data_IF_262743940514
#
_entry.id   IF_262743940514
#
_cell.length_a   1.000
_cell.length_b   1.000
_cell.length_c   1.000
_cell.angle_alpha   90.00
_cell.angle_beta   90.00
_cell.angle_gamma   90.00
#
_symmetry.space_group_name_H-M   'P 1'
#
loop_
_entity.id
_entity.type
_entity.pdbx_description
1 polymer ?
2 non-polymer ?
3 non-polymer ?
4 water ?
#
# COMPACT_ATOMS: atom_id res chain seq x y z
N UNK A 2 9.70 14.94 -12.62
CA UNK A 2 10.75 15.47 -13.52
C UNK A 2 11.52 16.72 -13.00
N UNK A 3 10.85 17.74 -12.43
CA UNK A 3 11.60 18.86 -11.84
C UNK A 3 12.54 18.39 -10.74
N UNK A 4 13.77 18.91 -10.76
CA UNK A 4 14.74 18.50 -9.76
C UNK A 4 14.38 18.96 -8.35
N UNK A 5 13.60 20.04 -8.22
CA UNK A 5 13.05 20.48 -6.94
C UNK A 5 11.62 20.95 -7.13
N UNK A 6 10.78 20.75 -6.09
CA UNK A 6 9.48 21.42 -6.06
C UNK A 6 9.19 21.95 -4.64
N UNK A 7 8.30 22.94 -4.59
CA UNK A 7 7.85 23.57 -3.34
C UNK A 7 6.50 24.21 -3.66
N UNK A 8 5.41 23.62 -3.15
CA UNK A 8 4.10 24.08 -3.56
C UNK A 8 3.70 25.39 -2.91
N UNK A 9 4.50 25.90 -1.96
CA UNK A 9 4.26 27.26 -1.43
C UNK A 9 4.55 28.32 -2.47
N UNK A 10 5.44 28.03 -3.43
CA UNK A 10 5.70 28.96 -4.52
C UNK A 10 4.45 29.25 -5.34
N UNK A 11 3.52 28.29 -5.46
CA UNK A 11 2.29 28.50 -6.20
C UNK A 11 1.05 28.66 -5.32
N UNK A 12 1.26 29.14 -4.08
CA UNK A 12 0.14 29.52 -3.21
C UNK A 12 -0.82 28.41 -2.87
N UNK A 13 -0.32 27.19 -2.70
CA UNK A 13 -1.14 26.04 -2.39
C UNK A 13 -1.03 25.56 -0.95
N UNK A 14 -0.21 26.22 -0.11
CA UNK A 14 0.03 25.76 1.25
C UNK A 14 -0.37 26.86 2.23
N UNK A 15 -1.38 26.58 3.05
CA UNK A 15 -1.87 27.53 4.04
C UNK A 15 -0.84 27.73 5.15
N UNK A 16 -1.16 28.59 6.10
CA UNK A 16 -0.33 28.80 7.27
C UNK A 16 -0.23 27.54 8.14
N UNK A 17 0.92 27.37 8.78
CA UNK A 17 1.17 26.19 9.62
C UNK A 17 0.22 26.22 10.80
N UNK A 18 -0.35 25.06 11.12
CA UNK A 18 -1.28 24.95 12.22
C UNK A 18 -0.62 24.43 13.48
N UNK A 19 -1.35 24.56 14.58
CA UNK A 19 -0.90 24.15 15.91
C UNK A 19 -1.95 23.17 16.44
N UNK A 20 -1.61 21.88 16.42
CA UNK A 20 -2.54 20.86 16.87
C UNK A 20 -2.63 20.78 18.38
N UNK A 21 -1.62 21.27 19.10
CA UNK A 21 -1.68 21.28 20.56
C UNK A 21 -1.77 19.89 21.14
N UNK A 22 -2.51 19.78 22.24
CA UNK A 22 -2.64 18.54 23.02
C UNK A 22 -3.58 17.52 22.40
N UNK A 23 -4.12 17.79 21.22
CA UNK A 23 -5.03 16.88 20.55
C UNK A 23 -4.25 16.08 19.52
N UNK A 24 -4.49 14.76 19.47
CA UNK A 24 -3.72 13.92 18.57
C UNK A 24 -4.33 13.80 17.20
N UNK A 25 -4.44 14.92 16.48
CA UNK A 25 -5.22 15.00 15.26
C UNK A 25 -4.37 15.21 14.01
N UNK A 26 -3.10 14.82 14.03
CA UNK A 26 -2.21 15.08 12.89
C UNK A 26 -2.78 14.52 11.58
N UNK A 27 -3.49 13.38 11.65
CA UNK A 27 -4.21 12.86 10.49
C UNK A 27 -5.22 13.86 9.94
N UNK A 28 -5.91 14.60 10.82
CA UNK A 28 -6.85 15.58 10.33
C UNK A 28 -6.15 16.74 9.64
N UNK A 29 -5.02 17.19 10.20
CA UNK A 29 -4.28 18.29 9.58
C UNK A 29 -3.59 17.84 8.30
N UNK A 30 -3.02 16.63 8.29
CA UNK A 30 -2.41 16.14 7.06
C UNK A 30 -3.44 16.04 5.96
N UNK A 31 -4.68 15.67 6.29
CA UNK A 31 -5.72 15.48 5.29
C UNK A 31 -6.14 16.80 4.67
N UNK A 32 -6.55 17.78 5.49
CA UNK A 32 -7.02 19.06 4.95
C UNK A 32 -5.91 19.73 4.16
N UNK A 33 -4.67 19.60 4.62
CA UNK A 33 -3.54 20.16 3.88
C UNK A 33 -3.52 19.77 2.42
N UNK A 34 -3.71 18.49 2.15
CA UNK A 34 -3.73 18.05 0.77
C UNK A 34 -4.95 18.57 0.04
N UNK A 35 -6.13 18.57 0.70
CA UNK A 35 -7.33 19.03 -0.01
C UNK A 35 -7.31 20.53 -0.24
N UNK A 36 -6.69 21.28 0.66
CA UNK A 36 -6.45 22.69 0.41
C UNK A 36 -5.67 22.90 -0.88
N UNK A 37 -4.64 22.09 -1.10
CA UNK A 37 -3.80 22.25 -2.27
C UNK A 37 -4.58 21.94 -3.55
N UNK A 38 -5.47 20.93 -3.52
CA UNK A 38 -6.29 20.67 -4.70
C UNK A 38 -7.30 21.78 -4.91
N UNK A 39 -7.71 22.45 -3.83
CA UNK A 39 -8.72 23.49 -3.98
C UNK A 39 -8.14 24.73 -4.63
N UNK A 40 -6.89 25.06 -4.40
CA UNK A 40 -6.29 26.18 -5.08
C UNK A 40 -6.03 25.77 -6.49
N UNK A 41 -5.62 24.56 -6.72
CA UNK A 41 -5.41 24.12 -8.09
C UNK A 41 -6.68 24.23 -8.92
N UNK A 42 -7.82 23.76 -8.39
CA UNK A 42 -9.01 23.66 -9.22
C UNK A 42 -9.73 24.99 -9.34
N UNK A 43 -9.76 25.79 -8.27
CA UNK A 43 -10.56 27.02 -8.19
C UNK A 43 -9.73 28.29 -8.13
N UNK A 44 -8.47 28.20 -7.72
CA UNK A 44 -7.67 29.38 -7.59
C UNK A 44 -7.77 30.07 -6.25
N UNK A 45 -8.44 29.46 -5.29
CA UNK A 45 -8.60 30.02 -3.95
C UNK A 45 -7.93 29.16 -2.89
N UNK A 46 -7.09 29.78 -2.08
CA UNK A 46 -6.50 29.14 -0.92
C UNK A 46 -7.34 29.46 0.31
N UNK A 47 -7.70 28.43 1.07
CA UNK A 47 -8.52 28.62 2.26
C UNK A 47 -8.38 27.40 3.17
N UNK A 48 -8.10 27.65 4.45
CA UNK A 48 -7.88 26.57 5.39
C UNK A 48 -9.18 25.80 5.67
N UNK A 49 -9.08 24.48 5.57
CA UNK A 49 -10.22 23.60 5.77
C UNK A 49 -10.24 23.13 7.21
N UNK A 50 -11.42 22.77 7.68
CA UNK A 50 -11.65 22.53 9.10
C UNK A 50 -11.06 21.19 9.54
N UNK A 51 -9.97 21.23 10.29
CA UNK A 51 -9.51 20.02 10.94
C UNK A 51 -10.53 19.54 11.96
N UNK A 52 -11.23 20.49 12.59
CA UNK A 52 -12.23 20.14 13.60
C UNK A 52 -13.37 19.36 12.99
N UNK A 53 -13.76 19.70 11.77
CA UNK A 53 -14.76 18.90 11.05
C UNK A 53 -14.36 17.43 11.03
N UNK A 54 -13.14 17.13 10.60
CA UNK A 54 -12.69 15.74 10.53
C UNK A 54 -12.76 15.07 11.89
N UNK A 55 -12.23 15.74 12.92
CA UNK A 55 -12.17 15.15 14.25
C UNK A 55 -13.57 14.90 14.78
N UNK A 56 -14.46 15.87 14.60
CA UNK A 56 -15.80 15.77 15.18
C UNK A 56 -16.72 14.85 14.40
N UNK A 57 -16.49 14.68 13.09
CA UNK A 57 -17.42 13.96 12.23
C UNK A 57 -16.88 12.72 11.57
N UNK A 58 -15.60 12.67 11.18
CA UNK A 58 -14.97 11.47 10.63
C UNK A 58 -14.50 10.61 11.79
N UNK A 59 -15.36 9.71 12.23
CA UNK A 59 -15.18 9.01 13.49
C UNK A 59 -15.25 7.48 13.30
N UNK A 60 -16.10 6.82 14.08
CA UNK A 60 -16.06 5.37 14.22
C UNK A 60 -16.25 4.66 12.87
N UNK A 61 -17.25 5.08 12.11
CA UNK A 61 -17.46 4.51 10.78
C UNK A 61 -16.22 4.65 9.91
N UNK A 62 -15.37 5.65 10.18
CA UNK A 62 -14.15 5.85 9.43
C UNK A 62 -12.91 5.37 10.19
N UNK A 63 -13.11 4.66 11.30
CA UNK A 63 -12.02 4.03 12.01
C UNK A 63 -11.13 4.99 12.74
N UNK A 64 -11.63 6.18 13.03
CA UNK A 64 -10.87 7.27 13.63
C UNK A 64 -11.35 7.50 15.06
N UNK A 65 -10.48 8.11 15.86
CA UNK A 65 -10.76 8.32 17.27
C UNK A 65 -10.44 9.75 17.69
N UNK A 66 -10.60 10.71 16.79
CA UNK A 66 -10.44 12.12 17.11
C UNK A 66 -9.05 12.48 17.59
N UNK A 67 -8.97 12.99 18.82
CA UNK A 67 -7.70 13.40 19.40
C UNK A 67 -6.85 12.22 19.85
N UNK A 68 -7.34 10.99 19.69
CA UNK A 68 -6.61 9.76 19.98
C UNK A 68 -6.42 8.91 18.72
N UNK A 69 -6.16 9.57 17.59
CA UNK A 69 -5.69 8.91 16.41
C UNK A 69 -6.73 8.83 15.29
N UNK A 70 -6.22 8.68 14.08
CA UNK A 70 -7.07 8.53 12.92
C UNK A 70 -6.22 8.35 11.69
N UNK A 71 -6.87 8.40 10.53
CA UNK A 71 -6.21 8.12 9.27
C UNK A 71 -6.63 9.14 8.24
N UNK A 72 -5.67 9.55 7.41
CA UNK A 72 -5.94 10.53 6.37
C UNK A 72 -6.81 9.94 5.28
N UNK A 73 -6.59 8.67 4.95
CA UNK A 73 -7.37 8.03 3.89
C UNK A 73 -8.86 8.02 4.22
N UNK A 74 -9.23 7.56 5.42
CA UNK A 74 -10.64 7.48 5.76
C UNK A 74 -11.22 8.87 5.96
N UNK A 75 -10.38 9.84 6.33
CA UNK A 75 -10.81 11.24 6.36
C UNK A 75 -11.21 11.73 4.97
N UNK A 76 -10.50 11.29 3.92
CA UNK A 76 -10.92 11.60 2.56
C UNK A 76 -12.22 10.90 2.22
N UNK A 77 -12.39 9.65 2.66
CA UNK A 77 -13.66 8.96 2.42
C UNK A 77 -14.82 9.68 3.10
N UNK A 78 -14.60 10.18 4.32
CA UNK A 78 -15.64 10.97 4.99
C UNK A 78 -16.05 12.16 4.12
N UNK A 79 -15.07 12.90 3.60
CA UNK A 79 -15.39 14.08 2.80
C UNK A 79 -16.19 13.68 1.57
N UNK A 80 -15.80 12.59 0.91
CA UNK A 80 -16.56 12.07 -0.22
C UNK A 80 -17.99 11.77 0.20
N UNK A 81 -18.15 10.96 1.25
CA UNK A 81 -19.49 10.60 1.70
C UNK A 81 -20.30 11.84 2.07
N UNK A 82 -19.69 12.75 2.84
CA UNK A 82 -20.43 13.88 3.39
C UNK A 82 -20.71 14.95 2.34
N UNK A 83 -20.12 14.82 1.15
CA UNK A 83 -20.31 15.77 0.05
C UNK A 83 -19.82 17.17 0.45
N UNK A 84 -18.74 17.23 1.23
CA UNK A 84 -18.14 18.52 1.52
C UNK A 84 -17.38 18.53 2.83
N UNK A 85 -16.68 19.65 3.07
CA UNK A 85 -15.96 19.94 4.29
C UNK A 85 -16.05 21.45 4.51
N UNK A 86 -16.15 21.86 5.78
CA UNK A 86 -16.30 23.27 6.09
C UNK A 86 -14.97 23.99 6.14
N UNK A 87 -15.02 25.30 6.00
CA UNK A 87 -13.83 26.09 6.15
C UNK A 87 -13.39 26.11 7.61
N UNK A 88 -12.07 26.23 7.81
CA UNK A 88 -11.53 26.43 9.15
C UNK A 88 -12.21 27.60 9.84
N UNK A 89 -12.41 28.69 9.10
CA UNK A 89 -13.08 29.87 9.64
C UNK A 89 -14.45 29.55 10.22
N UNK A 90 -15.26 28.77 9.50
CA UNK A 90 -16.62 28.45 9.92
C UNK A 90 -16.69 27.34 10.96
N UNK A 91 -15.64 26.52 11.05
CA UNK A 91 -15.61 25.37 11.97
C UNK A 91 -14.22 25.30 12.57
N UNK A 92 -13.90 26.22 13.49
CA UNK A 92 -12.51 26.32 13.98
C UNK A 92 -12.11 25.13 14.82
N UNK A 93 -10.81 24.96 14.93
CA UNK A 93 -10.22 23.87 15.67
C UNK A 93 -10.12 24.26 17.14
N UNK A 94 -10.45 23.33 18.02
CA UNK A 94 -10.38 23.60 19.45
C UNK A 94 -9.51 22.60 20.19
N UNK A 95 -8.83 21.71 19.46
CA UNK A 95 -7.95 20.72 20.07
C UNK A 95 -8.67 19.96 21.16
N UNK A 96 -9.91 19.56 20.87
CA UNK A 96 -10.63 18.62 21.72
C UNK A 96 -11.74 17.99 20.89
N UNK A 97 -12.31 16.92 21.45
CA UNK A 97 -13.35 16.13 20.80
C UNK A 97 -14.72 16.74 21.08
N UNK A 98 -15.41 17.14 20.02
CA UNK A 98 -16.73 17.74 20.12
C UNK A 98 -17.71 16.86 19.36
N UNK A 99 -18.99 17.17 19.57
CA UNK A 99 -20.04 16.63 18.73
C UNK A 99 -19.88 17.16 17.31
N UNK A 100 -20.21 16.33 16.33
CA UNK A 100 -20.18 16.75 14.94
C UNK A 100 -21.14 17.91 14.70
N UNK A 101 -20.59 19.03 14.24
CA UNK A 101 -21.35 20.26 13.99
C UNK A 101 -21.20 20.71 12.55
N UNK A 102 -21.10 19.75 11.65
CA UNK A 102 -20.96 20.11 10.24
C UNK A 102 -22.17 20.90 9.77
N UNK A 103 -21.90 21.93 8.99
CA UNK A 103 -22.94 22.79 8.44
C UNK A 103 -22.66 22.96 6.94
N UNK A 104 -23.50 22.34 6.10
CA UNK A 104 -23.34 22.39 4.65
C UNK A 104 -23.37 23.81 4.11
N UNK A 105 -23.90 24.76 4.88
CA UNK A 105 -23.92 26.17 4.48
C UNK A 105 -22.50 26.71 4.26
N UNK A 106 -21.54 26.28 5.08
CA UNK A 106 -20.20 26.82 5.02
C UNK A 106 -19.22 25.87 4.36
N UNK A 107 -19.73 24.94 3.55
CA UNK A 107 -18.94 24.00 2.80
C UNK A 107 -17.92 24.72 1.90
N UNK A 108 -16.63 24.42 2.07
CA UNK A 108 -15.56 25.07 1.32
C UNK A 108 -14.90 24.20 0.27
N UNK A 109 -14.98 22.87 0.38
CA UNK A 109 -14.31 21.99 -0.54
C UNK A 109 -15.00 20.63 -0.56
N UNK A 110 -14.84 19.93 -1.67
CA UNK A 110 -15.37 18.61 -1.90
C UNK A 110 -14.20 17.65 -2.10
N UNK A 111 -14.52 16.37 -2.17
CA UNK A 111 -13.57 15.35 -2.54
C UNK A 111 -14.24 14.40 -3.54
N UNK A 112 -13.58 14.17 -4.67
CA UNK A 112 -14.07 13.19 -5.65
C UNK A 112 -13.52 11.80 -5.35
N UNK A 113 -12.22 11.71 -5.12
CA UNK A 113 -11.59 10.45 -4.78
C UNK A 113 -10.30 10.76 -4.04
N UNK A 114 -9.64 9.70 -3.57
CA UNK A 114 -8.27 9.78 -3.09
C UNK A 114 -7.51 8.60 -3.70
N UNK A 115 -6.19 8.61 -3.52
CA UNK A 115 -5.33 7.60 -4.11
C UNK A 115 -4.18 7.31 -3.15
N UNK A 116 -4.00 6.03 -2.85
CA UNK A 116 -2.86 5.58 -2.07
C UNK A 116 -1.75 5.11 -2.99
N UNK A 117 -0.50 5.39 -2.60
CA UNK A 117 0.72 5.11 -3.34
C UNK A 117 1.38 3.82 -2.85
N UNK A 118 2.25 3.23 -3.66
CA UNK A 118 2.93 1.99 -3.27
C UNK A 118 3.85 2.22 -2.08
N UNK A 119 3.88 1.24 -1.19
CA UNK A 119 4.67 1.33 0.02
C UNK A 119 6.15 1.53 -0.32
N UNK A 120 6.75 2.59 0.23
CA UNK A 120 8.19 2.75 0.19
C UNK A 120 8.73 3.32 -1.09
N UNK A 121 7.88 3.54 -2.09
CA UNK A 121 8.33 3.95 -3.41
C UNK A 121 8.59 5.45 -3.45
N UNK A 122 9.84 5.85 -3.20
CA UNK A 122 10.14 7.26 -3.26
C UNK A 122 10.13 7.81 -4.68
N UNK A 123 10.35 6.96 -5.68
CA UNK A 123 10.25 7.39 -7.07
C UNK A 123 8.82 7.77 -7.40
N UNK A 124 7.88 6.92 -7.01
CA UNK A 124 6.47 7.15 -7.26
C UNK A 124 5.95 8.33 -6.43
N UNK A 125 6.44 8.47 -5.20
CA UNK A 125 6.07 9.63 -4.39
C UNK A 125 6.51 10.95 -5.02
N UNK A 126 7.73 10.96 -5.57
CA UNK A 126 8.25 12.16 -6.23
C UNK A 126 7.32 12.56 -7.37
N UNK A 127 6.88 11.58 -8.15
CA UNK A 127 5.99 11.86 -9.27
C UNK A 127 4.71 12.52 -8.80
N UNK A 128 4.07 11.97 -7.76
CA UNK A 128 2.80 12.50 -7.33
C UNK A 128 2.95 13.93 -6.82
N UNK A 129 4.03 14.22 -6.09
CA UNK A 129 4.23 15.55 -5.54
C UNK A 129 4.47 16.58 -6.66
N UNK A 130 5.14 16.16 -7.73
CA UNK A 130 5.39 17.05 -8.87
C UNK A 130 4.16 17.16 -9.77
N UNK A 131 3.49 16.06 -10.02
CA UNK A 131 2.45 16.07 -11.03
C UNK A 131 1.04 16.24 -10.48
N UNK A 132 0.81 15.94 -9.21
CA UNK A 132 -0.55 15.95 -8.69
C UNK A 132 -0.73 16.91 -7.53
N UNK A 133 0.32 17.21 -6.78
CA UNK A 133 0.19 18.16 -5.69
C UNK A 133 0.73 17.59 -4.40
N UNK A 134 0.64 18.37 -3.32
CA UNK A 134 1.13 17.90 -2.02
C UNK A 134 0.46 16.60 -1.60
N UNK A 135 1.22 15.70 -0.97
CA UNK A 135 0.77 14.34 -0.68
C UNK A 135 0.77 14.08 0.82
N UNK A 136 -0.33 13.52 1.32
CA UNK A 136 -0.42 13.14 2.73
C UNK A 136 0.41 11.89 3.00
N UNK A 137 1.28 11.95 4.00
CA UNK A 137 2.06 10.80 4.41
C UNK A 137 2.03 10.69 5.92
N UNK A 138 2.45 9.52 6.41
CA UNK A 138 2.84 9.37 7.79
C UNK A 138 4.34 9.24 7.87
N UNK A 139 4.90 9.59 9.02
CA UNK A 139 6.32 9.44 9.29
C UNK A 139 6.47 8.76 10.63
N UNK A 140 7.66 8.23 10.87
CA UNK A 140 8.04 7.84 12.23
C UNK A 140 8.64 9.08 12.85
N UNK A 141 7.87 9.70 13.73
CA UNK A 141 8.32 10.88 14.43
C UNK A 141 8.50 10.62 15.92
N UNK A 142 8.65 9.36 16.33
CA UNK A 142 8.69 9.01 17.74
C UNK A 142 10.02 9.33 18.41
N UNK A 143 11.06 9.66 17.64
CA UNK A 143 12.43 9.72 18.17
C UNK A 143 12.79 11.12 18.62
N UNK A 144 13.54 11.18 19.71
CA UNK A 144 13.92 12.47 20.31
C UNK A 144 14.48 13.48 19.33
N UNK A 145 15.20 13.04 18.29
CA UNK A 145 15.71 13.99 17.30
C UNK A 145 14.60 14.72 16.59
N UNK A 146 13.48 14.04 16.32
CA UNK A 146 12.35 14.72 15.71
C UNK A 146 11.88 15.88 16.58
N UNK A 147 11.66 15.60 17.87
CA UNK A 147 11.15 16.63 18.76
C UNK A 147 12.13 17.79 18.86
N UNK A 148 13.42 17.49 18.83
CA UNK A 148 14.48 18.49 18.93
C UNK A 148 14.84 19.12 17.60
N UNK A 149 14.24 18.67 16.50
CA UNK A 149 14.57 19.20 15.19
C UNK A 149 14.43 20.73 15.15
N UNK A 150 15.46 21.39 14.64
CA UNK A 150 15.44 22.82 14.45
C UNK A 150 15.53 23.24 12.98
N UNK A 151 16.54 22.76 12.23
CA UNK A 151 16.65 23.12 10.81
C UNK A 151 17.57 22.12 10.09
N UNK A 152 17.65 22.28 8.76
CA UNK A 152 18.49 21.44 7.94
C UNK A 152 17.76 20.19 7.47
N UNK A 153 18.55 19.25 6.93
CA UNK A 153 18.02 17.98 6.47
C UNK A 153 18.07 16.98 7.61
N UNK A 154 16.88 16.50 8.01
CA UNK A 154 16.75 15.55 9.12
C UNK A 154 17.12 14.14 8.70
N UNK A 155 18.01 13.51 9.46
CA UNK A 155 18.37 12.11 9.29
C UNK A 155 18.53 11.51 10.67
N UNK A 156 17.93 10.33 10.88
CA UNK A 156 17.90 9.70 12.19
C UNK A 156 18.17 8.20 12.01
N UNK A 157 19.40 7.75 12.23
CA UNK A 157 19.72 6.33 11.98
C UNK A 157 18.90 5.34 12.81
N UNK A 158 18.27 5.74 13.91
CA UNK A 158 17.33 4.88 14.62
C UNK A 158 15.97 4.82 13.95
N UNK A 159 15.74 5.65 12.95
CA UNK A 159 14.40 5.78 12.41
C UNK A 159 13.96 4.47 11.75
N UNK A 160 12.70 4.11 11.95
CA UNK A 160 12.10 2.94 11.32
C UNK A 160 11.14 3.37 10.21
N UNK A 161 10.61 2.38 9.50
CA UNK A 161 9.60 2.58 8.46
C UNK A 161 8.17 2.41 8.97
N UNK A 162 7.99 2.27 10.26
CA UNK A 162 6.66 2.20 10.83
C UNK A 162 6.27 3.61 11.26
N UNK A 163 5.22 4.14 10.64
CA UNK A 163 4.84 5.55 10.82
C UNK A 163 3.85 5.68 11.95
N UNK A 164 3.88 6.84 12.56
CA UNK A 164 3.14 7.07 13.79
C UNK A 164 2.74 8.53 13.93
N UNK A 165 2.79 9.31 12.85
CA UNK A 165 2.53 10.75 12.87
C UNK A 165 2.20 11.18 11.45
N UNK A 166 1.02 11.78 11.27
CA UNK A 166 0.60 12.21 9.95
C UNK A 166 1.06 13.63 9.67
N UNK A 167 1.58 13.84 8.46
CA UNK A 167 2.16 15.10 8.01
C UNK A 167 1.91 15.26 6.51
N UNK A 168 2.35 16.37 5.91
CA UNK A 168 2.07 16.67 4.51
C UNK A 168 3.35 16.97 3.77
N UNK A 169 3.62 16.23 2.71
CA UNK A 169 4.75 16.50 1.81
C UNK A 169 4.31 17.55 0.79
N UNK A 170 4.94 18.72 0.81
CA UNK A 170 4.56 19.82 -0.05
C UNK A 170 5.65 20.17 -1.05
N UNK A 171 6.70 19.35 -1.13
CA UNK A 171 7.79 19.63 -2.05
C UNK A 171 9.00 18.76 -1.76
N UNK A 172 10.05 18.99 -2.55
CA UNK A 172 11.30 18.23 -2.37
C UNK A 172 12.45 18.95 -3.06
N UNK A 173 13.66 18.67 -2.58
CA UNK A 173 14.87 19.26 -3.12
C UNK A 173 16.15 18.63 -2.60
N UNK A 174 17.24 19.42 -2.58
CA UNK A 174 18.48 19.01 -1.95
C UNK A 174 19.12 20.22 -1.29
N UNK A 175 19.93 19.95 -0.28
CA UNK A 175 20.69 20.98 0.44
C UNK A 175 22.16 20.71 0.15
N UNK A 176 22.74 21.49 -0.76
CA UNK A 176 24.04 21.19 -1.38
C UNK A 176 24.18 19.70 -1.62
N UNK A 177 23.21 19.13 -2.33
CA UNK A 177 23.27 17.77 -2.78
C UNK A 177 22.55 16.79 -1.87
N UNK A 178 22.44 17.09 -0.59
CA UNK A 178 21.81 16.15 0.34
C UNK A 178 20.29 16.26 0.15
N UNK A 179 19.66 15.20 -0.39
CA UNK A 179 18.29 15.31 -0.86
C UNK A 179 17.26 15.17 0.27
N UNK A 180 16.09 15.80 0.07
CA UNK A 180 15.14 15.92 1.16
C UNK A 180 13.70 16.01 0.65
N UNK A 181 12.77 15.74 1.55
CA UNK A 181 11.34 15.99 1.35
C UNK A 181 10.96 17.23 2.16
N UNK A 182 10.27 18.16 1.51
CA UNK A 182 9.75 19.33 2.19
C UNK A 182 8.46 18.93 2.89
N UNK A 183 8.48 18.90 4.21
CA UNK A 183 7.40 18.35 5.01
C UNK A 183 6.77 19.48 5.81
N UNK A 184 5.48 19.68 5.64
CA UNK A 184 4.73 20.59 6.49
C UNK A 184 4.21 19.79 7.68
N UNK A 185 4.49 20.27 8.88
CA UNK A 185 4.03 19.63 10.11
C UNK A 185 2.96 20.53 10.73
N UNK A 186 2.34 20.04 11.79
CA UNK A 186 1.19 20.67 12.42
C UNK A 186 1.51 21.02 13.88
N UNK A 187 2.73 21.51 14.12
CA UNK A 187 3.22 21.83 15.45
C UNK A 187 3.43 23.33 15.65
N UNK A 188 2.82 24.17 14.82
CA UNK A 188 3.02 25.60 14.88
C UNK A 188 4.34 26.03 14.24
N UNK A 189 4.43 27.33 14.00
CA UNK A 189 5.58 27.86 13.27
C UNK A 189 6.85 27.81 14.09
N UNK A 190 6.75 27.70 15.41
CA UNK A 190 7.96 27.64 16.21
C UNK A 190 8.69 26.32 16.08
N UNK A 191 8.02 25.26 15.58
CA UNK A 191 8.69 24.00 15.29
C UNK A 191 9.46 24.07 13.98
N UNK A 192 10.70 23.59 14.00
CA UNK A 192 11.40 23.33 12.74
C UNK A 192 11.77 24.60 11.99
N UNK A 193 11.49 24.61 10.68
CA UNK A 193 11.85 25.74 9.82
C UNK A 193 10.57 26.53 9.52
N UNK A 194 10.19 27.35 10.48
CA UNK A 194 8.92 28.08 10.42
C UNK A 194 7.77 27.12 10.16
N UNK A 195 7.77 26.01 10.89
CA UNK A 195 6.74 25.00 10.83
C UNK A 195 7.08 23.77 10.00
N UNK A 196 8.18 23.81 9.26
CA UNK A 196 8.53 22.78 8.30
C UNK A 196 9.77 22.00 8.74
N UNK A 197 9.89 20.81 8.16
CA UNK A 197 11.04 19.93 8.37
C UNK A 197 11.43 19.32 7.03
N UNK A 198 12.73 19.39 6.71
CA UNK A 198 13.27 18.73 5.53
C UNK A 198 13.84 17.38 5.97
N UNK A 199 13.13 16.32 5.61
CA UNK A 199 13.50 14.97 5.97
C UNK A 199 14.19 14.25 4.81
N UNK A 200 15.18 13.43 5.14
CA UNK A 200 16.03 12.77 4.12
C UNK A 200 15.24 12.00 3.07
N UNK A 201 15.50 12.31 1.81
CA UNK A 201 14.87 11.70 0.66
C UNK A 201 15.84 10.74 -0.03
N UNK A 202 15.31 9.67 -0.61
CA UNK A 202 16.10 8.63 -1.26
C UNK A 202 17.19 8.05 -0.35
N UNK A 203 16.79 7.72 0.87
CA UNK A 203 17.63 7.00 1.83
C UNK A 203 16.83 5.84 2.40
N UNK A 204 16.28 5.03 1.48
CA UNK A 204 15.61 3.79 1.81
C UNK A 204 14.35 3.90 2.62
N UNK A 205 13.48 4.83 2.24
CA UNK A 205 12.22 5.07 2.93
C UNK A 205 12.46 5.54 4.37
N UNK A 206 13.37 6.50 4.50
CA UNK A 206 13.84 6.94 5.81
C UNK A 206 12.73 7.59 6.61
N UNK A 207 12.52 7.08 7.83
CA UNK A 207 11.40 7.42 8.70
C UNK A 207 10.06 7.03 8.08
N UNK A 208 10.09 6.10 7.13
CA UNK A 208 8.88 5.62 6.48
C UNK A 208 8.06 6.68 5.79
N UNK A 209 8.68 7.77 5.35
CA UNK A 209 7.92 8.85 4.71
C UNK A 209 7.13 8.33 3.50
N UNK A 210 7.60 7.28 2.82
CA UNK A 210 6.88 6.71 1.70
C UNK A 210 6.11 5.43 2.08
N UNK A 211 5.88 5.18 3.37
CA UNK A 211 5.20 3.95 3.75
C UNK A 211 3.73 3.95 3.37
N UNK A 212 2.99 5.02 3.67
CA UNK A 212 1.56 5.07 3.31
C UNK A 212 1.17 6.46 2.83
N UNK A 213 1.59 6.85 1.62
CA UNK A 213 1.17 8.14 1.06
C UNK A 213 -0.22 8.06 0.44
N UNK A 214 -0.90 9.20 0.44
CA UNK A 214 -2.19 9.34 -0.20
C UNK A 214 -2.46 10.82 -0.49
N UNK A 215 -3.31 11.06 -1.49
CA UNK A 215 -3.64 12.43 -1.91
C UNK A 215 -5.05 12.42 -2.49
N UNK A 216 -5.86 13.43 -2.23
CA UNK A 216 -7.22 13.47 -2.76
C UNK A 216 -7.25 14.22 -4.10
N UNK A 217 -8.41 14.16 -4.74
CA UNK A 217 -8.63 14.86 -6.00
C UNK A 217 -10.01 15.49 -6.06
N UNK A 218 -10.08 16.70 -6.65
CA UNK A 218 -11.33 17.37 -6.99
C UNK A 218 -11.50 17.31 -8.50
N UNK A 219 -12.39 16.40 -8.97
CA UNK A 219 -12.57 16.09 -10.39
C UNK A 219 -13.55 17.00 -11.12
N UNK A 220 -13.25 17.29 -12.39
CA UNK A 220 -14.16 18.00 -13.32
C UNK A 220 -14.59 17.11 -14.48
N UNK B 1 -22.90 -6.37 -9.77
CA UNK B 1 -21.64 -6.41 -10.50
C UNK B 1 -20.82 -7.67 -10.15
N UNK B 2 -20.32 -7.80 -8.87
CA UNK B 2 -19.30 -8.81 -8.55
C UNK B 2 -19.94 -10.18 -8.30
N UNK B 3 -19.30 -11.26 -8.76
CA UNK B 3 -19.77 -12.63 -8.42
C UNK B 3 -19.71 -12.87 -6.92
N UNK B 4 -20.75 -13.51 -6.39
CA UNK B 4 -20.77 -13.77 -4.95
C UNK B 4 -19.68 -14.75 -4.51
N UNK B 5 -19.25 -15.64 -5.40
CA UNK B 5 -18.13 -16.55 -5.17
C UNK B 5 -17.33 -16.65 -6.46
N UNK B 6 -16.00 -16.77 -6.33
CA UNK B 6 -15.16 -17.15 -7.47
C UNK B 6 -14.12 -18.16 -7.04
N UNK B 7 -13.63 -18.92 -8.03
CA UNK B 7 -12.63 -19.97 -7.88
C UNK B 7 -11.98 -20.16 -9.25
N UNK B 8 -10.76 -19.65 -9.41
CA UNK B 8 -10.10 -19.64 -10.72
C UNK B 8 -9.57 -21.01 -11.14
N UNK B 9 -9.53 -21.98 -10.23
CA UNK B 9 -9.20 -23.35 -10.62
C UNK B 9 -10.30 -23.95 -11.49
N UNK B 10 -11.54 -23.51 -11.25
CA UNK B 10 -12.67 -23.89 -12.08
C UNK B 10 -12.50 -23.45 -13.52
N UNK B 11 -11.76 -22.35 -13.76
CA UNK B 11 -11.54 -21.84 -15.10
C UNK B 11 -10.14 -22.20 -15.59
N UNK B 12 -9.56 -23.26 -15.03
CA UNK B 12 -8.31 -23.81 -15.48
C UNK B 12 -7.12 -22.87 -15.43
N UNK B 13 -7.07 -21.96 -14.45
CA UNK B 13 -5.99 -20.97 -14.33
C UNK B 13 -4.99 -21.25 -13.23
N UNK B 14 -5.09 -22.36 -12.51
CA UNK B 14 -4.24 -22.62 -11.36
C UNK B 14 -3.47 -23.91 -11.59
N UNK B 15 -2.15 -23.82 -11.62
CA UNK B 15 -1.34 -25.01 -11.81
C UNK B 15 -1.44 -25.89 -10.56
N UNK B 16 -0.81 -27.06 -10.61
CA UNK B 16 -0.77 -27.95 -9.45
C UNK B 16 -0.04 -27.33 -8.27
N UNK B 17 -0.43 -27.71 -7.05
CA UNK B 17 0.21 -27.17 -5.85
C UNK B 17 1.67 -27.60 -5.81
N UNK B 18 2.54 -26.65 -5.48
CA UNK B 18 3.99 -26.86 -5.44
C UNK B 18 4.47 -27.09 -4.01
N UNK B 19 5.69 -27.62 -3.91
CA UNK B 19 6.32 -27.95 -2.62
C UNK B 19 7.66 -27.21 -2.45
N UNK B 20 7.64 -26.13 -1.66
CA UNK B 20 8.84 -25.30 -1.53
C UNK B 20 9.92 -25.94 -0.66
N UNK B 21 9.56 -26.86 0.22
CA UNK B 21 10.59 -27.52 1.01
C UNK B 21 11.34 -26.59 1.94
N UNK B 22 12.63 -26.87 2.14
CA UNK B 22 13.47 -26.17 3.11
C UNK B 22 13.93 -24.80 2.63
N UNK B 23 13.53 -24.39 1.44
CA UNK B 23 13.91 -23.11 0.86
C UNK B 23 12.79 -22.10 1.13
N UNK B 24 13.18 -20.90 1.56
CA UNK B 24 12.20 -19.88 1.93
C UNK B 24 11.81 -18.97 0.79
N UNK B 25 11.21 -19.55 -0.25
CA UNK B 25 10.96 -18.85 -1.51
C UNK B 25 9.46 -18.62 -1.78
N UNK B 26 8.63 -18.57 -0.73
CA UNK B 26 7.18 -18.41 -0.90
C UNK B 26 6.82 -17.20 -1.77
N UNK B 27 7.62 -16.13 -1.70
CA UNK B 27 7.50 -14.99 -2.60
C UNK B 27 7.68 -15.37 -4.07
N UNK B 28 8.65 -16.25 -4.36
CA UNK B 28 8.84 -16.65 -5.75
C UNK B 28 7.68 -17.49 -6.25
N UNK B 29 7.14 -18.37 -5.40
CA UNK B 29 5.99 -19.15 -5.81
C UNK B 29 4.73 -18.30 -5.91
N UNK B 30 4.54 -17.36 -4.97
CA UNK B 30 3.37 -16.50 -5.02
C UNK B 30 3.34 -15.70 -6.32
N UNK B 31 4.52 -15.24 -6.77
CA UNK B 31 4.59 -14.45 -7.98
C UNK B 31 4.27 -15.28 -9.22
N UNK B 32 4.98 -16.40 -9.43
CA UNK B 32 4.77 -17.18 -10.66
C UNK B 32 3.32 -17.65 -10.74
N UNK B 33 2.75 -18.06 -9.61
CA UNK B 33 1.33 -18.43 -9.58
C UNK B 33 0.44 -17.37 -10.18
N UNK B 34 0.67 -16.12 -9.80
CA UNK B 34 -0.13 -15.04 -10.35
C UNK B 34 0.12 -14.90 -11.84
N UNK B 35 1.38 -15.01 -12.27
CA UNK B 35 1.63 -14.84 -13.70
C UNK B 35 1.12 -16.03 -14.49
N UNK B 36 1.13 -17.21 -13.89
CA UNK B 36 0.54 -18.38 -14.53
C UNK B 36 -0.92 -18.12 -14.91
N UNK B 37 -1.66 -17.48 -14.02
CA UNK B 37 -3.07 -17.23 -14.29
C UNK B 37 -3.28 -16.21 -15.40
N UNK B 38 -2.42 -15.19 -15.48
CA UNK B 38 -2.57 -14.25 -16.59
C UNK B 38 -2.18 -14.87 -17.93
N UNK B 39 -1.32 -15.89 -17.93
CA UNK B 39 -0.95 -16.47 -19.21
C UNK B 39 -2.06 -17.35 -19.79
N UNK B 40 -2.76 -18.10 -18.95
CA UNK B 40 -3.91 -18.87 -19.43
C UNK B 40 -5.01 -17.94 -19.89
N UNK B 41 -5.23 -16.86 -19.15
CA UNK B 41 -6.28 -15.93 -19.52
C UNK B 41 -5.98 -15.31 -20.88
N UNK B 42 -4.73 -14.93 -21.12
CA UNK B 42 -4.40 -14.22 -22.35
C UNK B 42 -4.12 -15.18 -23.52
N UNK B 43 -3.47 -16.32 -23.27
CA UNK B 43 -3.12 -17.25 -24.36
C UNK B 43 -3.91 -18.55 -24.37
N UNK B 44 -4.50 -18.96 -23.26
CA UNK B 44 -5.19 -20.22 -23.23
C UNK B 44 -4.34 -21.41 -22.84
N UNK B 45 -3.09 -21.20 -22.47
CA UNK B 45 -2.23 -22.30 -22.03
C UNK B 45 -1.87 -22.12 -20.56
N UNK B 46 -2.03 -23.19 -19.80
CA UNK B 46 -1.58 -23.28 -18.41
C UNK B 46 -0.23 -23.97 -18.38
N UNK B 47 0.74 -23.36 -17.70
CA UNK B 47 2.09 -23.90 -17.63
C UNK B 47 2.85 -23.29 -16.47
N UNK B 48 3.45 -24.16 -15.64
CA UNK B 48 4.10 -23.70 -14.44
C UNK B 48 5.35 -22.90 -14.80
N UNK B 49 5.47 -21.72 -14.19
CA UNK B 49 6.60 -20.85 -14.43
C UNK B 49 7.67 -21.11 -13.36
N UNK B 50 8.91 -20.83 -13.73
CA UNK B 50 10.05 -21.30 -12.94
C UNK B 50 10.18 -20.48 -11.66
N UNK B 51 9.86 -21.10 -10.52
CA UNK B 51 10.17 -20.43 -9.27
C UNK B 51 11.67 -20.28 -9.10
N UNK B 52 12.43 -21.24 -9.61
CA UNK B 52 13.87 -21.20 -9.52
C UNK B 52 14.44 -20.00 -10.25
N UNK B 53 13.84 -19.68 -11.40
CA UNK B 53 14.18 -18.48 -12.16
C UNK B 53 14.17 -17.26 -11.26
N UNK B 54 13.09 -17.08 -10.50
CA UNK B 54 13.00 -15.95 -9.60
C UNK B 54 14.11 -16.00 -8.56
N UNK B 55 14.28 -17.18 -7.93
CA UNK B 55 15.21 -17.31 -6.82
C UNK B 55 16.64 -17.06 -7.28
N UNK B 56 17.02 -17.67 -8.40
CA UNK B 56 18.39 -17.59 -8.88
C UNK B 56 18.72 -16.25 -9.54
N UNK B 57 17.73 -15.54 -10.07
CA UNK B 57 17.99 -14.35 -10.87
C UNK B 57 17.39 -13.06 -10.30
N UNK B 58 16.26 -13.11 -9.60
CA UNK B 58 15.70 -11.93 -8.95
C UNK B 58 16.36 -11.80 -7.58
N UNK B 59 17.42 -11.00 -7.49
CA UNK B 59 18.24 -10.96 -6.29
C UNK B 59 18.47 -9.56 -5.73
N UNK B 60 19.73 -9.20 -5.49
CA UNK B 60 20.05 -8.01 -4.70
C UNK B 60 19.46 -6.75 -5.34
N UNK B 61 19.64 -6.60 -6.66
CA UNK B 61 19.04 -5.47 -7.35
C UNK B 61 17.54 -5.40 -7.13
N UNK B 62 16.89 -6.54 -6.89
CA UNK B 62 15.47 -6.55 -6.62
C UNK B 62 15.16 -6.75 -5.15
N UNK B 63 16.17 -6.67 -4.29
CA UNK B 63 15.96 -6.69 -2.86
C UNK B 63 15.55 -8.03 -2.32
N UNK B 64 15.81 -9.10 -3.07
CA UNK B 64 15.42 -10.44 -2.71
C UNK B 64 16.67 -11.24 -2.37
N UNK B 65 16.48 -12.31 -1.58
CA UNK B 65 17.58 -13.10 -1.04
C UNK B 65 17.35 -14.61 -1.22
N UNK B 66 16.72 -14.99 -2.32
CA UNK B 66 16.54 -16.40 -2.65
C UNK B 66 15.73 -17.14 -1.61
N UNK B 67 16.36 -18.16 -1.00
CA UNK B 67 15.74 -19.01 -0.01
C UNK B 67 15.64 -18.35 1.36
N UNK B 68 16.14 -17.13 1.48
CA UNK B 68 16.04 -16.35 2.70
C UNK B 68 15.24 -15.09 2.46
N UNK B 69 14.18 -15.19 1.67
CA UNK B 69 13.19 -14.15 1.63
C UNK B 69 13.21 -13.36 0.32
N UNK B 70 12.07 -12.72 0.05
CA UNK B 70 11.94 -11.85 -1.11
C UNK B 70 10.55 -11.27 -1.18
N UNK B 71 10.26 -10.61 -2.30
CA UNK B 71 9.01 -9.90 -2.47
C UNK B 71 8.43 -10.17 -3.85
N UNK B 72 7.09 -10.29 -3.89
CA UNK B 72 6.43 -10.58 -5.16
C UNK B 72 6.50 -9.41 -6.11
N UNK B 73 6.36 -8.18 -5.59
CA UNK B 73 6.36 -6.99 -6.44
C UNK B 73 7.66 -6.90 -7.24
N UNK B 74 8.80 -7.04 -6.57
CA UNK B 74 10.07 -6.99 -7.27
C UNK B 74 10.29 -8.24 -8.11
N UNK B 75 9.65 -9.35 -7.76
CA UNK B 75 9.68 -10.51 -8.64
C UNK B 75 9.03 -10.20 -9.99
N UNK B 76 7.92 -9.43 -9.97
CA UNK B 76 7.29 -8.99 -11.20
C UNK B 76 8.19 -8.01 -11.94
N UNK B 77 8.85 -7.11 -11.20
CA UNK B 77 9.78 -6.18 -11.83
C UNK B 77 10.91 -6.89 -12.51
N UNK B 78 11.45 -7.96 -11.89
CA UNK B 78 12.48 -8.73 -12.56
C UNK B 78 11.98 -9.25 -13.91
N UNK B 79 10.80 -9.87 -13.89
CA UNK B 79 10.27 -10.46 -15.12
C UNK B 79 10.09 -9.39 -16.19
N UNK B 80 9.62 -8.21 -15.78
CA UNK B 80 9.50 -7.11 -16.74
C UNK B 80 10.86 -6.81 -17.37
N UNK B 81 11.86 -6.54 -16.53
CA UNK B 81 13.18 -6.12 -17.00
C UNK B 81 13.78 -7.16 -17.91
N UNK B 82 13.76 -8.43 -17.47
CA UNK B 82 14.43 -9.52 -18.17
C UNK B 82 13.65 -9.94 -19.40
N UNK B 83 12.48 -9.35 -19.64
CA UNK B 83 11.63 -9.58 -20.81
C UNK B 83 11.16 -11.04 -20.91
N UNK B 84 10.94 -11.69 -19.78
CA UNK B 84 10.42 -13.04 -19.81
C UNK B 84 10.73 -13.81 -18.55
N UNK B 85 10.18 -15.02 -18.50
CA UNK B 85 10.45 -15.97 -17.42
C UNK B 85 10.39 -17.36 -18.04
N UNK B 86 11.22 -18.26 -17.56
CA UNK B 86 11.26 -19.60 -18.11
C UNK B 86 10.18 -20.48 -17.50
N UNK B 87 9.85 -21.54 -18.22
CA UNK B 87 8.93 -22.53 -17.70
C UNK B 87 9.58 -23.34 -16.57
N UNK B 88 8.74 -23.77 -15.64
CA UNK B 88 9.17 -24.72 -14.61
C UNK B 88 9.83 -25.94 -15.22
N UNK B 89 9.22 -26.50 -16.28
CA UNK B 89 9.80 -27.63 -16.99
C UNK B 89 11.24 -27.34 -17.40
N UNK B 90 11.48 -26.16 -17.97
CA UNK B 90 12.80 -25.79 -18.45
C UNK B 90 13.75 -25.36 -17.34
N UNK B 91 13.22 -24.95 -16.18
CA UNK B 91 14.05 -24.44 -15.09
C UNK B 91 13.47 -24.94 -13.77
N UNK B 92 13.63 -26.23 -13.47
CA UNK B 92 12.95 -26.81 -12.31
C UNK B 92 13.45 -26.25 -10.99
N UNK B 93 12.62 -26.44 -9.99
CA UNK B 93 12.92 -25.95 -8.66
C UNK B 93 13.81 -26.97 -7.97
N UNK B 94 14.82 -26.48 -7.25
CA UNK B 94 15.74 -27.35 -6.53
C UNK B 94 15.83 -27.01 -5.05
N UNK B 95 15.02 -26.07 -4.58
CA UNK B 95 15.00 -25.67 -3.17
C UNK B 95 16.39 -25.34 -2.67
N UNK B 96 17.15 -24.62 -3.49
CA UNK B 96 18.49 -24.13 -3.15
C UNK B 96 18.73 -22.86 -3.93
N UNK B 97 19.74 -22.12 -3.49
CA UNK B 97 20.18 -20.91 -4.18
C UNK B 97 21.23 -21.29 -5.22
N UNK B 98 20.93 -21.08 -6.49
CA UNK B 98 21.87 -21.42 -7.55
C UNK B 98 22.28 -20.15 -8.28
N UNK B 99 23.30 -20.28 -9.15
CA UNK B 99 23.61 -19.21 -10.09
C UNK B 99 22.46 -19.06 -11.07
N UNK B 100 22.20 -17.81 -11.47
CA UNK B 100 21.15 -17.53 -12.44
C UNK B 100 21.41 -18.28 -13.75
N UNK B 101 20.45 -19.08 -14.16
CA UNK B 101 20.61 -19.86 -15.38
C UNK B 101 19.51 -19.56 -16.38
N UNK B 102 19.05 -18.31 -16.42
CA UNK B 102 17.98 -17.93 -17.33
C UNK B 102 18.42 -18.09 -18.78
N UNK B 103 17.52 -18.67 -19.58
CA UNK B 103 17.72 -18.94 -21.01
C UNK B 103 16.47 -18.49 -21.74
N UNK B 104 16.58 -17.37 -22.48
CA UNK B 104 15.44 -16.86 -23.23
C UNK B 104 14.90 -17.85 -24.26
N UNK B 105 15.67 -18.88 -24.62
CA UNK B 105 15.17 -19.87 -25.56
C UNK B 105 13.93 -20.57 -25.02
N UNK B 106 13.88 -20.83 -23.70
CA UNK B 106 12.78 -21.54 -23.05
C UNK B 106 11.87 -20.63 -22.26
N UNK B 107 11.86 -19.33 -22.59
CA UNK B 107 10.95 -18.34 -22.04
C UNK B 107 9.49 -18.74 -22.23
N UNK B 108 8.73 -18.79 -21.12
CA UNK B 108 7.32 -19.19 -21.19
C UNK B 108 6.33 -18.05 -20.99
N UNK B 109 6.73 -16.93 -20.39
CA UNK B 109 5.78 -15.85 -20.14
C UNK B 109 6.53 -14.54 -19.92
N UNK B 110 5.83 -13.43 -20.16
CA UNK B 110 6.32 -12.08 -19.97
C UNK B 110 5.45 -11.39 -18.94
N UNK B 111 5.88 -10.20 -18.54
CA UNK B 111 5.11 -9.33 -17.66
C UNK B 111 5.17 -7.91 -18.23
N UNK B 112 4.01 -7.28 -18.38
CA UNK B 112 3.95 -5.87 -18.79
C UNK B 112 3.98 -4.93 -17.59
N UNK B 113 3.21 -5.22 -16.56
CA UNK B 113 3.21 -4.39 -15.36
C UNK B 113 2.69 -5.22 -14.20
N UNK B 114 2.76 -4.65 -13.01
CA UNK B 114 2.09 -5.14 -11.82
C UNK B 114 1.42 -3.97 -11.12
N UNK B 115 0.59 -4.29 -10.14
CA UNK B 115 -0.21 -3.29 -9.45
C UNK B 115 -0.32 -3.69 -7.99
N UNK B 116 -0.01 -2.77 -7.08
CA UNK B 116 -0.22 -2.99 -5.66
C UNK B 116 -1.55 -2.37 -5.25
N UNK B 117 -2.29 -3.09 -4.35
CA UNK B 117 -3.62 -2.70 -3.86
C UNK B 117 -3.52 -2.01 -2.49
N UNK B 118 -4.57 -1.27 -2.10
CA UNK B 118 -4.55 -0.57 -0.81
C UNK B 118 -4.48 -1.53 0.35
N UNK B 119 -3.69 -1.16 1.34
CA UNK B 119 -3.53 -1.98 2.53
C UNK B 119 -4.90 -2.20 3.20
N UNK B 120 -5.23 -3.46 3.44
CA UNK B 120 -6.34 -3.82 4.28
C UNK B 120 -7.69 -3.80 3.62
N UNK B 121 -7.78 -3.34 2.36
CA UNK B 121 -9.06 -3.16 1.67
C UNK B 121 -9.51 -4.50 1.09
N UNK B 122 -10.34 -5.22 1.85
CA UNK B 122 -10.85 -6.48 1.34
C UNK B 122 -11.88 -6.29 0.23
N UNK B 123 -12.56 -5.14 0.18
CA UNK B 123 -13.45 -4.86 -0.95
C UNK B 123 -12.66 -4.76 -2.25
N UNK B 124 -11.54 -4.03 -2.23
CA UNK B 124 -10.73 -3.87 -3.43
C UNK B 124 -10.12 -5.20 -3.84
N UNK B 125 -9.72 -6.00 -2.83
CA UNK B 125 -9.18 -7.33 -3.11
C UNK B 125 -10.23 -8.23 -3.75
N UNK B 126 -11.48 -8.13 -3.29
CA UNK B 126 -12.54 -8.93 -3.92
C UNK B 126 -12.68 -8.58 -5.38
N UNK B 127 -12.69 -7.28 -5.69
CA UNK B 127 -12.82 -6.83 -7.07
C UNK B 127 -11.66 -7.31 -7.94
N UNK B 128 -10.41 -7.22 -7.43
CA UNK B 128 -9.26 -7.65 -8.22
C UNK B 128 -9.32 -9.14 -8.51
N UNK B 129 -9.68 -9.94 -7.51
CA UNK B 129 -9.76 -11.38 -7.66
C UNK B 129 -10.86 -11.75 -8.65
N UNK B 130 -11.93 -10.94 -8.70
CA UNK B 130 -13.01 -11.22 -9.64
C UNK B 130 -12.67 -10.73 -11.05
N UNK B 131 -12.11 -9.52 -11.17
CA UNK B 131 -12.01 -8.86 -12.46
C UNK B 131 -10.66 -9.05 -13.14
N UNK B 132 -9.61 -9.39 -12.38
CA UNK B 132 -8.27 -9.45 -12.91
C UNK B 132 -7.60 -10.80 -12.79
N UNK B 133 -7.99 -11.63 -11.82
CA UNK B 133 -7.40 -12.95 -11.69
C UNK B 133 -6.86 -13.16 -10.30
N UNK B 134 -6.22 -14.31 -10.06
CA UNK B 134 -5.59 -14.55 -8.76
C UNK B 134 -4.57 -13.46 -8.42
N UNK B 135 -4.52 -13.10 -7.13
CA UNK B 135 -3.74 -11.97 -6.63
C UNK B 135 -2.68 -12.47 -5.64
N UNK B 136 -1.43 -12.00 -5.80
CA UNK B 136 -0.37 -12.34 -4.86
C UNK B 136 -0.48 -11.58 -3.54
N UNK B 137 -0.45 -12.29 -2.42
CA UNK B 137 -0.53 -11.66 -1.11
C UNK B 137 0.48 -12.26 -0.15
N UNK B 138 0.68 -11.57 0.97
CA UNK B 138 1.29 -12.14 2.16
C UNK B 138 0.28 -12.36 3.28
N UNK B 139 0.57 -13.28 4.19
CA UNK B 139 -0.26 -13.55 5.35
C UNK B 139 0.61 -13.64 6.60
N UNK B 140 -0.03 -13.49 7.75
CA UNK B 140 0.64 -13.84 8.99
C UNK B 140 0.35 -15.33 9.20
N UNK B 141 1.33 -16.16 8.86
CA UNK B 141 1.24 -17.60 9.00
C UNK B 141 2.18 -18.11 10.06
N UNK B 142 2.62 -17.24 10.97
CA UNK B 142 3.55 -17.68 12.00
C UNK B 142 2.91 -18.61 13.02
N UNK B 143 1.57 -18.62 13.15
CA UNK B 143 0.91 -19.18 14.34
C UNK B 143 0.64 -20.68 14.22
N UNK B 144 0.78 -21.38 15.33
CA UNK B 144 0.65 -22.84 15.33
C UNK B 144 -0.60 -23.37 14.64
N UNK B 145 -1.72 -22.65 14.76
CA UNK B 145 -2.94 -23.12 14.10
C UNK B 145 -2.75 -23.18 12.59
N UNK B 146 -1.96 -22.26 12.02
CA UNK B 146 -1.71 -22.31 10.59
C UNK B 146 -1.02 -23.60 10.19
N UNK B 147 0.10 -23.91 10.86
CA UNK B 147 0.88 -25.10 10.51
C UNK B 147 0.04 -26.37 10.63
N UNK B 148 -0.85 -26.42 11.61
CA UNK B 148 -1.67 -27.60 11.80
C UNK B 148 -2.93 -27.60 10.96
N UNK B 149 -3.21 -26.51 10.24
CA UNK B 149 -4.47 -26.38 9.51
C UNK B 149 -4.75 -27.59 8.62
N UNK B 150 -5.95 -28.15 8.77
CA UNK B 150 -6.38 -29.26 7.93
C UNK B 150 -7.56 -28.91 7.04
N UNK B 151 -8.62 -28.31 7.57
CA UNK B 151 -9.77 -28.00 6.72
C UNK B 151 -10.60 -26.89 7.37
N UNK B 152 -11.64 -26.46 6.67
CA UNK B 152 -12.56 -25.44 7.17
C UNK B 152 -12.08 -24.04 6.88
N UNK B 153 -12.79 -23.08 7.47
CA UNK B 153 -12.43 -21.67 7.32
C UNK B 153 -11.50 -21.30 8.45
N UNK B 154 -10.28 -20.90 8.11
CA UNK B 154 -9.27 -20.62 9.13
C UNK B 154 -9.56 -19.29 9.82
N UNK B 155 -9.57 -19.32 11.15
CA UNK B 155 -9.64 -18.12 11.97
C UNK B 155 -8.69 -18.27 13.15
N UNK B 156 -7.87 -17.24 13.38
CA UNK B 156 -6.84 -17.29 14.40
C UNK B 156 -6.88 -15.96 15.14
N UNK B 157 -7.52 -15.90 16.31
CA UNK B 157 -7.64 -14.62 17.02
C UNK B 157 -6.30 -13.98 17.41
N UNK B 158 -5.21 -14.75 17.51
CA UNK B 158 -3.89 -14.19 17.76
C UNK B 158 -3.24 -13.60 16.52
N UNK B 159 -3.82 -13.84 15.34
CA UNK B 159 -3.21 -13.43 14.09
C UNK B 159 -3.18 -11.91 13.99
N UNK B 160 -2.09 -11.37 13.45
CA UNK B 160 -1.99 -9.93 13.22
C UNK B 160 -2.08 -9.61 11.73
N UNK B 161 -2.00 -8.32 11.43
CA UNK B 161 -1.96 -7.84 10.05
C UNK B 161 -0.54 -7.71 9.53
N UNK B 162 0.45 -8.23 10.26
CA UNK B 162 1.81 -8.23 9.78
C UNK B 162 2.11 -9.54 9.07
N UNK B 163 2.39 -9.46 7.78
CA UNK B 163 2.51 -10.67 6.98
C UNK B 163 3.95 -11.14 6.94
N UNK B 164 4.10 -12.45 6.78
CA UNK B 164 5.41 -13.07 6.90
C UNK B 164 5.54 -14.31 6.01
N UNK B 165 4.63 -14.50 5.05
CA UNK B 165 4.60 -15.69 4.20
C UNK B 165 3.78 -15.36 2.97
N UNK B 166 4.37 -15.54 1.79
CA UNK B 166 3.67 -15.25 0.55
C UNK B 166 2.86 -16.43 0.05
N UNK B 167 1.64 -16.14 -0.42
CA UNK B 167 0.67 -17.11 -0.89
C UNK B 167 -0.11 -16.48 -2.05
N UNK B 168 -1.08 -17.22 -2.58
CA UNK B 168 -1.80 -16.77 -3.76
C UNK B 168 -3.30 -16.88 -3.49
N UNK B 169 -4.01 -15.76 -3.62
CA UNK B 169 -5.47 -15.74 -3.53
C UNK B 169 -6.05 -16.09 -4.90
N UNK B 170 -6.75 -17.23 -4.98
CA UNK B 170 -7.27 -17.73 -6.25
C UNK B 170 -8.79 -17.76 -6.29
N UNK B 171 -9.44 -17.17 -5.29
CA UNK B 171 -10.88 -17.17 -5.24
C UNK B 171 -11.37 -16.74 -3.87
N UNK B 172 -12.69 -16.75 -3.73
CA UNK B 172 -13.35 -16.42 -2.48
C UNK B 172 -14.75 -16.96 -2.50
N UNK B 173 -15.28 -17.19 -1.31
CA UNK B 173 -16.64 -17.65 -1.16
C UNK B 173 -17.05 -17.61 0.31
N UNK B 174 -17.93 -18.51 0.69
CA UNK B 174 -18.30 -18.71 2.09
C UNK B 174 -18.55 -20.19 2.33
N UNK B 175 -18.38 -20.62 3.57
CA UNK B 175 -18.65 -22.00 3.94
C UNK B 175 -19.83 -21.97 4.88
N UNK B 176 -21.01 -22.34 4.36
CA UNK B 176 -22.27 -22.11 5.05
C UNK B 176 -22.26 -20.76 5.77
N UNK B 177 -22.00 -19.71 5.00
CA UNK B 177 -22.10 -18.35 5.48
C UNK B 177 -20.79 -17.73 5.96
N UNK B 178 -19.88 -18.52 6.51
CA UNK B 178 -18.65 -17.95 7.02
C UNK B 178 -17.70 -17.72 5.83
N UNK B 179 -17.42 -16.44 5.54
CA UNK B 179 -16.74 -16.06 4.31
C UNK B 179 -15.24 -16.29 4.38
N UNK B 180 -14.64 -16.54 3.22
CA UNK B 180 -13.25 -16.97 3.19
C UNK B 180 -12.57 -16.52 1.91
N UNK B 181 -11.24 -16.52 1.95
CA UNK B 181 -10.41 -16.38 0.76
C UNK B 181 -9.84 -17.74 0.42
N UNK B 182 -9.99 -18.15 -0.84
CA UNK B 182 -9.42 -19.41 -1.32
C UNK B 182 -7.93 -19.21 -1.59
N UNK B 183 -7.08 -19.78 -0.73
CA UNK B 183 -5.66 -19.48 -0.71
C UNK B 183 -4.87 -20.73 -1.11
N UNK B 184 -4.09 -20.58 -2.18
CA UNK B 184 -3.17 -21.59 -2.63
C UNK B 184 -1.85 -21.34 -1.92
N UNK B 185 -1.33 -22.37 -1.28
CA UNK B 185 -0.07 -22.28 -0.59
C UNK B 185 0.96 -23.09 -1.39
N UNK B 186 2.20 -23.08 -0.93
CA UNK B 186 3.30 -23.74 -1.61
C UNK B 186 3.94 -24.79 -0.69
N UNK B 187 3.12 -25.51 0.07
CA UNK B 187 3.60 -26.50 1.01
C UNK B 187 3.28 -27.93 0.56
N UNK B 188 3.00 -28.10 -0.72
CA UNK B 188 2.60 -29.39 -1.24
C UNK B 188 1.14 -29.72 -0.96
N UNK B 189 0.69 -30.79 -1.61
CA UNK B 189 -0.72 -31.13 -1.53
C UNK B 189 -1.10 -31.68 -0.16
N UNK B 190 -0.15 -32.15 0.63
CA UNK B 190 -0.50 -32.67 1.93
C UNK B 190 -0.85 -31.60 2.95
N UNK B 191 -0.54 -30.33 2.69
CA UNK B 191 -1.00 -29.26 3.56
C UNK B 191 -2.47 -28.94 3.32
N UNK B 192 -3.26 -28.86 4.38
CA UNK B 192 -4.55 -28.20 4.26
C UNK B 192 -5.57 -28.94 3.43
N UNK B 193 -6.21 -28.24 2.51
CA UNK B 193 -7.29 -28.82 1.71
C UNK B 193 -6.73 -29.15 0.33
N UNK B 194 -6.03 -30.28 0.27
CA UNK B 194 -5.30 -30.70 -0.92
C UNK B 194 -4.42 -29.56 -1.42
N UNK B 195 -3.73 -28.92 -0.47
CA UNK B 195 -2.80 -27.84 -0.72
C UNK B 195 -3.33 -26.44 -0.45
N UNK B 196 -4.65 -26.30 -0.24
CA UNK B 196 -5.28 -24.99 -0.13
C UNK B 196 -5.71 -24.71 1.31
N UNK B 197 -5.91 -23.43 1.60
CA UNK B 197 -6.42 -23.02 2.91
C UNK B 197 -7.42 -21.90 2.70
N UNK B 198 -8.61 -22.04 3.32
CA UNK B 198 -9.63 -21.00 3.27
C UNK B 198 -9.52 -20.17 4.54
N UNK B 199 -9.00 -18.96 4.40
CA UNK B 199 -8.79 -18.05 5.52
C UNK B 199 -9.93 -17.03 5.56
N UNK B 200 -10.37 -16.70 6.78
CA UNK B 200 -11.57 -15.90 6.98
C UNK B 200 -11.51 -14.59 6.22
N UNK B 201 -12.59 -14.29 5.50
CA UNK B 201 -12.72 -13.07 4.72
C UNK B 201 -13.68 -12.09 5.41
N UNK B 202 -13.41 -10.79 5.22
CA UNK B 202 -14.16 -9.69 5.86
C UNK B 202 -14.22 -9.81 7.38
N UNK B 203 -13.05 -10.01 7.97
CA UNK B 203 -12.87 -10.05 9.41
C UNK B 203 -11.72 -9.10 9.79
N UNK B 204 -11.82 -7.88 9.28
CA UNK B 204 -10.86 -6.86 9.65
C UNK B 204 -9.45 -7.14 9.20
N UNK B 205 -9.29 -7.60 7.95
CA UNK B 205 -7.97 -7.91 7.40
C UNK B 205 -7.30 -9.05 8.18
N UNK B 206 -8.08 -10.10 8.42
CA UNK B 206 -7.64 -11.16 9.33
C UNK B 206 -6.39 -11.84 8.81
N UNK B 207 -5.38 -11.93 9.66
CA UNK B 207 -4.07 -12.45 9.27
C UNK B 207 -3.39 -11.61 8.19
N UNK B 208 -3.81 -10.35 8.02
CA UNK B 208 -3.22 -9.47 7.03
C UNK B 208 -3.29 -9.93 5.59
N UNK B 209 -4.29 -10.73 5.23
CA UNK B 209 -4.40 -11.25 3.86
C UNK B 209 -4.47 -10.13 2.84
N UNK B 210 -5.10 -9.00 3.21
CA UNK B 210 -5.21 -7.84 2.34
C UNK B 210 -4.21 -6.74 2.71
N UNK B 211 -3.19 -7.05 3.48
CA UNK B 211 -2.24 -6.01 3.88
C UNK B 211 -1.36 -5.56 2.71
N UNK B 212 -0.87 -6.47 1.87
CA UNK B 212 -0.07 -6.12 0.70
C UNK B 212 -0.35 -6.99 -0.53
N UNK B 213 -1.51 -6.79 -1.17
CA UNK B 213 -1.77 -7.53 -2.41
C UNK B 213 -1.15 -6.86 -3.63
N UNK B 214 -0.81 -7.69 -4.62
CA UNK B 214 -0.32 -7.25 -5.92
C UNK B 214 -0.53 -8.36 -6.93
N UNK B 215 -0.66 -7.96 -8.19
CA UNK B 215 -0.94 -8.89 -9.30
C UNK B 215 -0.33 -8.36 -10.59
N UNK B 216 0.20 -9.24 -11.45
CA UNK B 216 0.79 -8.80 -12.72
C UNK B 216 -0.23 -8.81 -13.85
N UNK B 217 0.17 -8.20 -14.97
CA UNK B 217 -0.66 -8.20 -16.18
C UNK B 217 0.22 -8.36 -17.41
N UNK B 218 -0.27 -9.11 -18.40
CA UNK B 218 0.35 -9.26 -19.71
C UNK B 218 -0.51 -8.47 -20.69
N UNK B 219 -0.08 -7.26 -21.03
CA UNK B 219 -0.91 -6.40 -21.86
C UNK B 219 -0.84 -6.82 -23.33
N UNK B 220 -1.95 -6.64 -24.03
CA UNK B 220 -2.05 -6.92 -25.47
C UNK B 220 -2.29 -5.60 -26.20
N UNK B 221 -1.19 -4.87 -26.47
CA UNK B 221 -1.35 -3.60 -27.15
C UNK B 221 -1.93 -2.51 -26.26
N UNK B 222 -2.56 -1.51 -26.88
CA UNK B 222 -3.07 -0.34 -26.17
C UNK B 222 -3.69 0.69 -27.10
N UNK B 223 -4.52 1.54 -26.51
CA UNK B 223 -5.24 2.56 -27.26
C UNK B 223 -5.03 3.96 -26.72
#
# INVERSE_FOLDING_TARGET
ILPDSVDWREKGCVTEVKYQGSCGASWAFSAVGALEAQLKLKTGKLVSLSAQNLVDCSTEKYGNKGCNGGFMTTAFQYIIDNKGIDSDASYPYKAMDQKCQYDSKYRAATCSKYTELPYGREDVLKEAVANKGPVSVGVDARHPSFFLYRSGVYYEPSCTQNVNHGVLVVGYGDLNGKEYWLVKNSWGHNFGEEGYIRMARNKGNHCGIASFPSYPEILQGGG
ILPDSVDWREKGCVTEVKYQGSCGASWAFSAVGALEAQLKLKTGKLVSLSAQNLVDCSTEKYGNKGCNGGFMTTAFQYIIDNKGIDSDASYPYKAMDQKCQYDSKYRAATCSKYTELPYGREDVLKEAVANKGPVSVGVDARHPSFFLYRSGVYYEPSCTQNVNHGVLVVGYGDLNGKEYWLVKNSWGHNFGEEGYIRMARNKGNHCGIASFPSYPEILQGGG
#
